data_IF_009508150653
#
_entry.id   IF_009508150653
#
_cell.length_a   1.000
_cell.length_b   1.000
_cell.length_c   1.000
_cell.angle_alpha   90.00
_cell.angle_beta   90.00
_cell.angle_gamma   90.00
#
_symmetry.space_group_name_H-M   'P 1'
#
loop_
_entity.id
_entity.type
_entity.pdbx_description
1 polymer ?
#
# COMPACT_ATOMS: atom_id res chain seq x y z
N UNK A 1 17.34 -24.53 -9.77
CA UNK A 1 16.31 -23.40 -10.37
C UNK A 1 16.56 -23.25 -11.88
N UNK A 2 15.14 -23.14 -12.16
CA UNK A 2 14.60 -23.31 -13.18
C UNK A 2 14.98 -22.15 -14.12
N UNK A 3 16.13 -22.48 -15.26
CA UNK A 3 16.58 -20.86 -16.19
C UNK A 3 15.03 -20.34 -16.24
N UNK A 4 15.53 -19.13 -16.63
CA UNK A 4 14.79 -18.43 -17.43
C UNK A 4 15.36 -18.00 -19.04
N UNK A 5 13.89 -18.43 -19.90
CA UNK A 5 14.17 -18.86 -21.18
C UNK A 5 13.82 -16.81 -21.72
N UNK A 6 14.83 -16.33 -22.79
CA UNK A 6 14.45 -15.88 -23.61
C UNK A 6 12.62 -15.32 -23.62
N UNK A 7 12.07 -16.13 -24.45
CA UNK A 7 11.04 -15.68 -24.28
C UNK A 7 9.68 -15.12 -23.11
N UNK A 8 10.53 -15.66 -22.15
CA UNK A 8 9.69 -15.32 -20.33
C UNK A 8 10.60 -14.41 -20.03
N UNK A 9 11.67 -13.78 -20.50
CA UNK A 9 11.92 -12.12 -19.85
C UNK A 9 11.34 -11.77 -20.95
N UNK A 10 11.07 -11.50 -22.20
CA UNK A 10 10.30 -10.68 -23.18
C UNK A 10 9.06 -10.32 -22.21
N UNK A 11 8.31 -11.65 -22.08
CA UNK A 11 7.12 -11.45 -21.88
C UNK A 11 7.09 -10.56 -20.35
N UNK A 12 7.93 -11.02 -19.46
CA UNK A 12 8.41 -10.08 -18.30
C UNK A 12 8.51 -8.87 -18.62
N UNK A 13 9.16 -8.78 -20.08
CA UNK A 13 9.45 -6.81 -19.69
C UNK A 13 8.12 -5.84 -20.88
N UNK A 14 7.36 -7.32 -21.23
CA UNK A 14 6.47 -6.38 -21.79
C UNK A 14 5.22 -6.33 -21.13
N UNK A 15 5.13 -7.32 -19.47
CA UNK A 15 4.16 -6.93 -18.68
C UNK A 15 4.65 -6.27 -18.05
N UNK A 16 5.73 -5.79 -17.23
CA UNK A 16 6.26 -4.80 -16.47
C UNK A 16 6.10 -3.59 -17.05
N UNK A 17 6.07 -3.13 -18.78
CA UNK A 17 5.48 -1.74 -18.97
C UNK A 17 4.39 -2.14 -19.33
N UNK A 18 3.11 -2.22 -19.48
CA UNK A 18 2.16 -2.39 -19.29
C UNK A 18 1.17 -2.14 -17.88
N UNK A 19 1.35 -3.60 -17.27
CA UNK A 19 0.72 -3.68 -16.01
C UNK A 19 1.48 -4.00 -14.78
N UNK A 20 2.61 -3.99 -14.92
CA UNK A 20 3.45 -4.35 -13.58
C UNK A 20 3.65 -5.48 -12.97
N UNK A 21 3.98 -5.99 -12.04
CA UNK A 21 3.42 -7.43 -11.03
C UNK A 21 2.74 -8.40 -10.82
N UNK A 22 1.27 -7.70 -11.17
CA UNK A 22 0.00 -8.08 -11.31
C UNK A 22 -0.18 -9.05 -12.84
N UNK A 23 0.04 -7.79 -13.75
CA UNK A 23 0.36 -8.58 -15.71
C UNK A 23 1.51 -9.19 -15.64
N UNK A 24 2.67 -9.66 -15.05
CA UNK A 24 3.87 -10.49 -14.78
C UNK A 24 3.39 -11.91 -14.14
N UNK A 25 2.12 -11.99 -13.49
CA UNK A 25 1.39 -12.94 -12.70
C UNK A 25 0.78 -13.51 -13.54
N UNK A 26 -0.19 -12.84 -14.23
CA UNK A 26 -1.02 -13.40 -15.25
C UNK A 26 -0.44 -14.30 -16.70
N UNK A 27 0.62 -13.50 -16.80
CA UNK A 27 1.35 -13.85 -18.08
C UNK A 27 2.25 -14.90 -17.80
N UNK A 28 2.48 -15.50 -16.19
CA UNK A 28 3.47 -16.19 -16.07
C UNK A 28 3.26 -17.20 -14.66
N UNK A 29 1.99 -17.48 -14.74
CA UNK A 29 1.23 -18.44 -13.90
C UNK A 29 1.77 -19.44 -13.20
N UNK A 30 3.19 -19.86 -14.12
CA UNK A 30 3.82 -21.12 -13.53
C UNK A 30 5.23 -20.69 -13.17
N UNK A 31 5.00 -19.29 -12.48
CA UNK A 31 6.65 -18.92 -12.29
C UNK A 31 5.88 -18.15 -10.36
N UNK A 32 6.44 -18.71 -9.22
CA UNK A 32 6.06 -18.00 -8.06
C UNK A 32 6.43 -16.32 -8.03
N UNK A 33 5.55 -15.32 -7.33
CA UNK A 33 5.88 -14.37 -7.63
C UNK A 33 6.97 -13.51 -7.28
N UNK A 34 7.45 -14.20 -6.27
CA UNK A 34 9.33 -13.62 -5.64
C UNK A 34 10.28 -14.78 -6.57
N UNK A 35 9.91 -15.20 -7.70
CA UNK A 35 11.08 -15.40 -9.06
C UNK A 35 10.97 -14.55 -9.85
N UNK A 36 9.54 -13.78 -9.87
CA UNK A 36 9.14 -13.07 -11.18
C UNK A 36 9.66 -11.66 -10.72
N UNK A 37 9.23 -11.42 -9.21
CA UNK A 37 9.98 -10.18 -8.54
C UNK A 37 11.83 -9.94 -8.67
N UNK A 38 12.10 -11.25 -7.84
CA UNK A 38 13.95 -11.78 -8.34
C UNK A 38 14.27 -10.96 -9.54
N UNK A 39 13.81 -11.99 -10.81
CA UNK A 39 14.15 -11.37 -11.93
C UNK A 39 13.81 -9.89 -12.57
N UNK A 40 12.78 -9.79 -12.43
CA UNK A 40 12.53 -8.03 -12.66
C UNK A 40 13.50 -7.12 -12.06
N UNK A 41 13.80 -7.48 -10.75
CA UNK A 41 14.74 -6.94 -10.16
C UNK A 41 16.46 -6.79 -10.90
N UNK A 42 16.84 -7.74 -11.21
CA UNK A 42 17.91 -8.13 -11.90
C UNK A 42 17.84 -7.91 -13.06
N UNK A 43 16.78 -7.69 -13.95
CA UNK A 43 16.93 -6.61 -14.83
C UNK A 43 16.53 -5.15 -15.13
N UNK A 44 16.38 -4.64 -13.73
CA UNK A 44 15.89 -3.33 -13.49
C UNK A 44 14.36 -2.78 -14.34
N UNK A 45 13.62 -3.93 -14.46
CA UNK A 45 12.09 -3.43 -14.30
C UNK A 45 11.47 -2.54 -13.52
N UNK A 46 11.77 -3.52 -12.43
CA UNK A 46 11.42 -2.72 -10.95
C UNK A 46 11.89 -0.74 -11.11
N UNK A 47 12.99 -0.56 -11.58
CA UNK A 47 13.64 0.80 -11.28
C UNK A 47 12.66 1.80 -11.97
N UNK A 48 11.70 1.13 -13.14
CA UNK A 48 11.33 1.97 -14.28
C UNK A 48 9.81 2.44 -12.87
N UNK A 49 9.22 1.50 -12.20
CA UNK A 49 8.67 1.91 -11.20
C UNK A 49 8.69 2.42 -9.89
N UNK A 50 10.06 2.33 -9.97
CA UNK A 50 10.54 2.78 -8.54
C UNK A 50 10.14 4.17 -8.34
N UNK A 51 10.18 4.77 -7.04
CA UNK A 51 9.89 6.44 -6.68
C UNK A 51 10.98 7.11 -6.58
N UNK A 52 11.80 6.83 -7.33
CA UNK A 52 13.41 6.50 -7.37
C UNK A 52 13.75 6.64 -8.49
N UNK A 53 12.74 6.64 -10.02
CA UNK A 53 13.40 6.57 -11.19
C UNK A 53 12.96 7.70 -11.67
N UNK A 54 14.66 8.46 -12.43
CA UNK A 54 14.22 9.83 -12.90
C UNK A 54 13.18 10.40 -13.90
N UNK A 55 12.80 11.58 -13.44
CA UNK A 55 11.77 12.06 -13.99
C UNK A 55 11.80 12.10 -15.55
N UNK A 56 11.81 12.08 -16.28
CA UNK A 56 11.47 12.88 -17.89
C UNK A 56 11.01 13.95 -17.71
N UNK A 57 11.27 14.48 -19.21
CA UNK A 57 11.01 15.79 -19.50
C UNK A 57 9.33 16.35 -19.79
N UNK A 58 8.86 15.03 -20.46
CA UNK A 58 7.41 14.65 -21.04
C UNK A 58 7.06 14.63 -19.31
N UNK A 59 6.88 13.55 -18.24
CA UNK A 59 6.23 13.61 -17.27
C UNK A 59 6.47 15.53 -16.68
N UNK A 60 7.30 15.90 -16.67
CA UNK A 60 7.75 17.82 -16.08
C UNK A 60 6.91 18.05 -16.64
N UNK A 61 6.52 18.27 -18.21
CA UNK A 61 5.59 18.38 -18.65
C UNK A 61 4.22 18.83 -18.45
N UNK A 62 3.96 17.48 -18.14
CA UNK A 62 2.50 17.27 -18.06
C UNK A 62 2.02 17.55 -16.67
N UNK A 63 3.32 17.93 -15.70
CA UNK A 63 2.68 18.40 -14.17
C UNK A 63 3.15 20.11 -14.58
N UNK A 64 3.66 20.62 -15.41
CA UNK A 64 3.43 21.85 -15.87
C UNK A 64 2.09 22.48 -15.83
N UNK A 65 1.61 21.68 -17.09
CA UNK A 65 0.27 21.96 -17.56
C UNK A 65 -1.08 21.41 -16.82
N UNK A 66 -0.76 20.42 -16.10
CA UNK A 66 -2.21 19.88 -15.76
C UNK A 66 -2.47 19.76 -14.23
N UNK A 67 -0.88 19.73 -13.52
CA UNK A 67 -0.97 19.98 -12.07
C UNK A 67 -1.98 21.00 -11.42
N UNK A 68 -1.72 22.30 -11.77
CA UNK A 68 -2.57 24.07 -11.52
C UNK A 68 -3.68 23.54 -11.65
N UNK A 69 -4.20 23.19 -12.95
CA UNK A 69 -5.78 23.18 -13.40
C UNK A 69 -6.59 22.41 -12.67
N UNK A 70 -5.59 20.68 -12.86
CA UNK A 70 -6.73 19.61 -12.13
C UNK A 70 -6.02 18.82 -11.01
N UNK A 71 -5.12 18.94 -10.73
CA UNK A 71 -4.32 18.82 -9.41
C UNK A 71 -3.30 17.37 -9.29
N UNK A 72 -3.42 16.94 -8.67
CA UNK A 72 -2.28 15.78 -8.38
C UNK A 72 -2.97 14.13 -8.49
N UNK A 73 -4.34 14.16 -8.77
CA UNK A 73 -5.40 13.07 -8.78
C UNK A 73 -5.42 12.70 -10.20
N UNK A 74 -5.73 14.00 -11.00
CA UNK A 74 -5.59 13.50 -12.67
C UNK A 74 -4.28 13.37 -12.94
N UNK A 75 -3.43 13.93 -12.58
CA UNK A 75 -1.51 13.15 -13.09
C UNK A 75 -1.69 12.23 -12.52
N UNK A 76 -1.99 11.61 -11.14
CA UNK A 76 -1.76 10.06 -11.05
C UNK A 76 -2.55 9.23 -12.08
N UNK A 77 -3.57 9.78 -12.94
CA UNK A 77 -4.31 8.80 -13.79
C UNK A 77 -3.51 8.94 -15.28
N UNK A 78 -3.11 9.79 -15.49
CA UNK A 78 -2.09 10.06 -16.63
C UNK A 78 -0.43 9.82 -16.40
N UNK A 79 0.20 9.74 -15.51
CA UNK A 79 1.34 9.07 -15.08
C UNK A 79 1.02 7.85 -14.14
N UNK A 80 0.28 6.94 -14.86
CA UNK A 80 -0.05 5.71 -14.04
C UNK A 80 1.35 4.82 -13.60
N UNK A 81 2.60 4.98 -13.77
CA UNK A 81 3.50 4.96 -13.03
C UNK A 81 4.39 5.46 -11.90
N UNK A 82 3.63 6.94 -11.47
CA UNK A 82 3.99 7.44 -10.70
C UNK A 82 2.42 7.48 -9.37
N UNK A 83 3.24 7.68 -8.03
CA UNK A 83 2.56 7.87 -7.03
C UNK A 83 1.65 8.66 -7.21
N UNK A 84 0.91 9.20 -6.50
CA UNK A 84 0.46 10.88 -6.04
C UNK A 84 1.80 11.56 -5.08
N UNK A 85 2.04 10.92 -4.31
CA UNK A 85 2.87 11.87 -3.07
C UNK A 85 4.35 11.35 -3.95
N UNK A 86 4.72 10.85 -5.34
CA UNK A 86 5.53 11.55 -5.95
C UNK A 86 5.43 12.80 -6.79
N UNK A 87 4.37 12.66 -7.41
CA UNK A 87 4.00 13.24 -8.08
C UNK A 87 3.81 15.02 -7.25
N UNK A 88 3.32 15.32 -6.22
CA UNK A 88 3.01 16.25 -5.05
C UNK A 88 4.83 16.80 -4.71
N UNK A 89 5.81 16.11 -4.61
CA UNK A 89 6.70 15.90 -4.42
C UNK A 89 7.56 16.71 -5.49
N UNK A 90 7.72 16.04 -6.90
CA UNK A 90 8.05 16.45 -8.46
C UNK A 90 7.35 18.08 -8.29
N UNK A 91 5.94 18.15 -8.51
CA UNK A 91 5.42 19.83 -8.18
C UNK A 91 5.71 20.21 -7.64
N UNK A 92 5.87 20.54 -6.70
CA UNK A 92 6.65 21.19 -5.07
C UNK A 92 7.84 21.85 -5.73
N UNK A 93 8.87 20.68 -6.49
CA UNK A 93 10.05 21.01 -6.64
C UNK A 93 10.24 21.99 -8.21
N UNK A 94 9.12 21.63 -9.21
CA UNK A 94 8.71 22.61 -10.24
C UNK A 94 8.25 23.50 -10.32
N UNK A 95 7.18 23.45 -9.38
CA UNK A 95 6.30 24.65 -9.40
C UNK A 95 6.49 26.05 -8.54
N UNK A 96 7.55 25.64 -7.13
CA UNK A 96 7.51 26.23 -6.11
C UNK A 96 6.69 26.31 -5.52
N UNK A 97 5.83 25.44 -5.60
CA UNK A 97 4.21 24.98 -4.89
C UNK A 97 4.80 23.86 -3.95
N UNK A 98 5.16 24.01 -2.65
CA UNK A 98 5.16 23.42 -1.13
C UNK A 98 4.09 24.49 -0.52
N UNK A 99 2.60 24.24 -1.53
CA UNK A 99 1.35 23.96 -1.06
C UNK A 99 0.70 23.58 -0.26
N UNK A 100 0.64 24.45 0.91
CA UNK A 100 0.30 23.49 2.53
C UNK A 100 -1.22 22.69 1.63
N UNK A 101 -1.09 21.43 1.85
CA UNK A 101 -2.36 20.81 1.87
C UNK A 101 -3.69 21.06 1.87
N UNK A 102 -4.01 21.41 0.47
CA UNK A 102 -5.65 22.20 0.66
C UNK A 102 -6.60 21.55 0.61
N UNK A 103 -6.23 20.27 -0.30
CA UNK A 103 -7.25 18.90 -0.46
C UNK A 103 -7.08 18.11 1.69
N UNK A 104 -6.47 18.37 2.14
CA UNK A 104 -6.87 17.85 3.32
C UNK A 104 -7.52 19.12 4.27
N UNK A 105 -8.77 18.67 4.07
CA UNK A 105 -9.41 19.74 5.37
C UNK A 105 -9.08 18.61 6.72
N UNK A 106 -7.63 19.15 6.91
CA UNK A 106 -7.26 18.94 8.55
C UNK A 106 -8.39 19.29 9.03
N UNK A 107 -9.26 18.47 10.26
CA UNK A 107 -9.48 18.62 11.29
C UNK A 107 -8.72 19.24 11.68
N UNK A 108 -8.90 20.71 11.97
CA UNK A 108 -8.28 21.49 12.98
C UNK A 108 -7.84 20.70 14.09
N UNK A 109 -6.46 21.53 14.52
CA UNK A 109 -5.49 21.17 14.62
C UNK A 109 -5.94 20.15 16.33
N UNK A 110 -5.77 19.08 16.43
CA UNK A 110 -6.36 17.82 17.43
C UNK A 110 -6.21 18.65 18.69
N UNK A 111 -6.90 19.29 19.04
CA UNK A 111 -6.68 20.12 20.92
C UNK A 111 -5.87 19.29 21.35
N UNK A 112 -4.43 19.77 21.88
CA UNK A 112 -3.36 18.77 22.42
C UNK A 112 -3.98 17.97 23.50
N UNK A 113 -4.27 16.56 23.35
CA UNK A 113 -4.81 15.99 24.64
C UNK A 113 -4.07 16.03 25.68
N UNK A 114 -4.13 16.63 26.69
CA UNK A 114 -3.84 17.46 27.81
C UNK A 114 -2.77 15.27 28.06
N UNK A 115 -1.66 15.94 28.15
CA UNK A 115 -0.83 14.56 29.37
C UNK A 115 -0.68 14.51 30.47
N UNK A 116 -1.90 13.90 31.02
CA UNK A 116 -2.31 13.84 32.49
C UNK A 116 -0.89 12.63 32.61
N UNK A 117 0.58 12.92 33.06
CA UNK A 117 1.18 12.14 33.75
C UNK A 117 0.49 11.87 34.82
N UNK A 118 -0.19 10.87 35.15
CA UNK A 118 -0.62 9.83 36.00
C UNK A 118 0.60 9.87 37.04
N UNK A 119 0.32 10.23 38.24
CA UNK A 119 1.25 10.09 39.45
C UNK A 119 1.58 8.39 39.71
N UNK A 120 2.88 8.30 40.19
CA UNK A 120 2.81 6.70 40.55
C UNK A 120 1.86 6.30 41.03
N UNK A 121 1.27 7.02 41.90
CA UNK A 121 0.41 6.59 43.21
C UNK A 121 -0.56 6.66 42.12
N UNK A 122 -1.33 7.32 41.47
CA UNK A 122 -2.42 7.03 40.52
C UNK A 122 -2.50 6.12 39.83
N UNK A 123 -1.40 5.26 39.41
CA UNK A 123 -0.78 4.21 38.88
C UNK A 123 -1.24 3.00 39.34
N UNK A 124 -0.81 3.38 41.11
CA UNK A 124 -0.87 1.84 41.89
C UNK A 124 -2.12 1.54 41.90
N UNK A 125 -2.73 2.92 42.47
CA UNK A 125 -4.32 3.10 42.70
C UNK A 125 -4.95 2.19 42.00
N UNK A 126 -5.31 2.77 40.73
CA UNK A 126 -5.60 1.88 39.26
C UNK A 126 -5.61 0.35 39.37
N UNK A 127 -4.62 -0.01 39.52
CA UNK A 127 -3.97 -1.35 39.48
C UNK A 127 -5.03 -2.05 41.04
N UNK A 128 -4.62 -1.24 41.82
CA UNK A 128 -5.39 -1.78 43.48
C UNK A 128 -6.82 -1.59 43.50
N UNK A 129 -7.68 -0.68 42.95
CA UNK A 129 -8.62 -0.64 42.28
C UNK A 129 -9.17 -1.89 41.40
N UNK A 130 -8.49 -2.76 41.04
CA UNK A 130 -8.95 -4.24 40.23
C UNK A 130 -9.93 -3.39 39.04
N UNK A 131 -9.32 -3.20 38.04
CA UNK A 131 -9.77 -3.44 37.08
C UNK A 131 -8.95 -4.63 36.29
N UNK A 132 -10.09 -5.56 36.52
CA UNK A 132 -10.26 -6.56 36.01
C UNK A 132 -10.93 -6.89 34.61
N UNK A 133 -9.96 -6.90 33.64
CA UNK A 133 -10.54 -6.96 32.67
C UNK A 133 -10.78 -8.82 32.23
N UNK A 134 -11.94 -8.76 32.90
CA UNK A 134 -13.15 -9.61 32.51
C UNK A 134 -13.48 -9.26 31.04
N UNK A 135 -12.81 -9.64 29.91
CA UNK A 135 -13.14 -9.77 29.28
C UNK A 135 -14.32 -10.81 28.80
N UNK A 136 -15.64 -10.99 29.07
CA UNK A 136 -16.54 -12.07 28.68
C UNK A 136 -16.10 -12.58 27.58
N UNK A 137 -15.18 -13.49 27.33
CA UNK A 137 -15.28 -15.07 25.81
C UNK A 137 -16.68 -15.24 25.96
N UNK A 138 -17.49 -14.29 25.19
CA UNK A 138 -19.08 -14.98 25.32
C UNK A 138 -18.71 -16.05 23.67
N UNK A 139 -19.04 -17.34 24.20
CA UNK A 139 -19.05 -18.33 23.05
C UNK A 139 -19.91 -17.79 21.69
N UNK A 140 -19.10 -18.37 20.97
CA UNK A 140 -20.15 -18.56 19.08
C UNK A 140 -21.12 -18.29 19.42
N UNK A 141 -22.39 -17.94 19.08
CA UNK A 141 -23.88 -18.36 18.59
C UNK A 141 -22.95 -19.11 17.48
N UNK A 142 -24.32 -20.51 17.68
CA UNK A 142 -23.88 -21.54 17.20
C UNK A 142 -24.81 -21.12 16.00
N UNK A 143 -24.34 -21.14 14.50
CA UNK A 143 -24.98 -20.80 13.24
C UNK A 143 -25.99 -22.07 13.18
N UNK A 144 -27.06 -21.81 12.93
CA UNK A 144 -28.32 -22.87 12.41
C UNK A 144 -27.81 -23.46 10.91
N UNK A 145 -27.76 -24.74 11.38
CA UNK A 145 -28.24 -25.32 9.74
C UNK A 145 -26.87 -25.97 9.21
N UNK A 146 -26.27 -27.09 9.78
CA UNK A 146 -25.84 -27.88 8.58
C UNK A 146 -25.93 -29.61 9.37
N UNK A 147 -26.75 -30.35 9.02
CA UNK A 147 -26.86 -31.48 9.22
C UNK A 147 -25.71 -32.30 8.77
N UNK A 148 -24.64 -33.03 9.12
CA UNK A 148 -23.68 -33.77 8.86
C UNK A 148 -24.48 -35.06 9.03
N UNK A 149 -25.26 -35.75 8.77
CA UNK A 149 -25.87 -37.24 9.11
C UNK A 149 -24.53 -38.08 8.80
N UNK A 150 -24.05 -38.61 9.51
CA UNK A 150 -23.78 -40.21 9.77
C UNK A 150 -22.10 -39.94 9.38
N UNK A 151 -21.14 -40.23 10.23
CA UNK A 151 -19.99 -41.33 10.25
C UNK A 151 -19.93 -42.04 11.70
N UNK A 152 -20.49 -42.90 11.98
CA UNK A 152 -19.95 -43.69 13.03
C UNK A 152 -18.35 -43.87 12.76
N UNK A 153 -17.37 -43.91 13.91
CA UNK A 153 -16.87 -44.99 14.17
C UNK A 153 -15.89 -44.53 15.61
N UNK A 154 -16.15 -46.05 15.79
CA UNK A 154 -15.41 -46.56 17.09
C UNK A 154 -13.97 -46.27 17.61
N UNK A 155 -13.60 -46.71 18.67
CA UNK A 155 -12.47 -46.68 18.55
C UNK A 155 -11.50 -45.30 19.58
#
# INVERSE_FOLDING_TARGET
>A
MAAWTPVEVDILTAAYRDGGLPAAREALPHRSSKAITGKAAYLNLTAASSPFSPWTAEEDEVLRQFYRSEGSEFCARVLTRRSISAIRHRAGIILGTFAPRADIVLPGPAKPRPKVRRTFEQQLAAVQAGAKLERAWSKPVAAPGYTMAGVSADW
#
